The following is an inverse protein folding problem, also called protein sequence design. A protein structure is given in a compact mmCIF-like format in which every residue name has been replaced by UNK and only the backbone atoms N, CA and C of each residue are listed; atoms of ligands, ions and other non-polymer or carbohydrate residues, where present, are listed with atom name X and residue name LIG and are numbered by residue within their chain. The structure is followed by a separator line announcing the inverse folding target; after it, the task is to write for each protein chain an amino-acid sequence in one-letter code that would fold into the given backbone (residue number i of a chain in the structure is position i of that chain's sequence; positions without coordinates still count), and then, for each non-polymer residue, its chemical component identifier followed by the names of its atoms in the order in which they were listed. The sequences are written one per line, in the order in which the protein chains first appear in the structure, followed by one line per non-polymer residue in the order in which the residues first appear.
data_IF_216096916775
#
_entry.id   IF_216096916775
#
_cell.length_a   1.000
_cell.length_b   1.000
_cell.length_c   1.000
_cell.angle_alpha   90.00
_cell.angle_beta   90.00
_cell.angle_gamma   90.00
#
_symmetry.space_group_name_H-M   'P 1'
#
loop_
_entity.id
_entity.type
_entity.pdbx_description
1 polymer ?
#
# COMPACT_ATOMS: atom_id res chain seq x y z
N UNK A 1 -11.76 34.90 36.34
CA UNK A 1 -11.01 34.78 35.39
C UNK A 1 -11.35 33.16 35.12
N UNK A 2 -11.76 32.21 36.21
CA UNK A 2 -11.84 30.79 35.58
C UNK A 2 -12.83 30.29 34.46
N UNK A 3 -13.89 31.39 33.89
CA UNK A 3 -14.26 30.63 32.95
C UNK A 3 -13.17 31.20 31.67
N UNK A 4 -12.49 32.23 31.24
CA UNK A 4 -12.15 32.29 30.07
C UNK A 4 -10.99 31.66 29.81
N UNK A 5 -10.11 31.12 31.27
CA UNK A 5 -9.38 29.62 31.20
C UNK A 5 -9.88 28.55 30.44
N UNK A 6 -10.73 28.15 31.44
CA UNK A 6 -11.73 27.26 30.95
C UNK A 6 -12.22 27.40 29.12
N UNK A 7 -12.45 28.31 28.80
CA UNK A 7 -13.06 28.57 27.47
C UNK A 7 -11.67 28.11 26.46
N UNK A 8 -10.37 28.86 26.65
CA UNK A 8 -8.88 28.76 26.00
C UNK A 8 -8.47 27.81 26.12
N UNK A 9 -8.32 26.72 27.22
CA UNK A 9 -8.05 25.36 27.24
C UNK A 9 -9.16 24.50 26.54
N UNK A 10 -10.31 24.21 26.98
CA UNK A 10 -11.12 23.66 25.84
C UNK A 10 -11.55 24.08 24.20
N UNK A 11 -11.24 25.34 23.90
CA UNK A 11 -10.99 25.47 22.32
C UNK A 11 -9.51 25.01 22.18
N UNK A 12 -8.25 25.32 22.54
CA UNK A 12 -7.19 24.56 22.41
C UNK A 12 -6.82 22.93 22.14
N UNK A 13 -7.74 22.08 23.47
CA UNK A 13 -8.04 20.72 23.31
C UNK A 13 -8.85 20.18 22.12
N UNK A 14 -10.20 20.71 21.42
CA UNK A 14 -10.37 19.99 20.76
C UNK A 14 -9.99 20.33 19.55
N UNK A 15 -9.03 20.94 19.19
CA UNK A 15 -8.11 21.58 17.75
C UNK A 15 -7.17 20.49 18.13
N UNK A 16 -6.50 19.94 19.40
CA UNK A 16 -5.34 18.95 19.51
C UNK A 16 -5.94 17.28 19.04
N UNK A 17 -7.48 17.45 19.66
CA UNK A 17 -8.44 16.25 19.71
C UNK A 17 -8.28 15.62 18.18
N UNK A 18 -9.18 16.63 16.67
CA UNK A 18 -8.54 16.36 15.52
C UNK A 18 -7.90 16.34 15.24
N UNK A 19 -6.95 16.86 15.43
CA UNK A 19 -5.24 16.80 14.55
C UNK A 19 -4.60 15.42 15.07
N UNK A 20 -5.16 14.48 16.03
CA UNK A 20 -4.96 13.23 17.13
C UNK A 20 -5.81 12.73 15.97
N UNK A 21 -6.85 12.66 15.80
CA UNK A 21 -8.04 11.90 15.04
C UNK A 21 -7.69 12.30 13.40
N UNK A 22 -6.97 13.26 13.00
CA UNK A 22 -6.74 13.17 11.37
C UNK A 22 -5.25 12.64 11.32
N UNK A 23 -4.72 11.97 12.67
CA UNK A 23 -3.34 11.34 12.09
C UNK A 23 -3.42 9.87 12.21
N UNK A 24 -4.29 9.48 13.36
CA UNK A 24 -4.95 8.13 13.58
C UNK A 24 -5.76 6.91 12.40
N UNK A 25 -6.04 8.71 11.88
CA UNK A 25 -7.06 7.54 10.17
C UNK A 25 -6.31 6.87 9.25
N UNK A 26 -7.04 5.61 9.33
CA UNK A 26 -6.29 4.46 8.16
C UNK A 26 -6.90 4.50 6.94
N UNK A 27 -8.10 5.00 6.60
CA UNK A 27 -9.13 4.22 6.04
C UNK A 27 -9.56 6.07 5.21
N UNK A 28 -9.56 5.77 3.99
CA UNK A 28 -10.25 6.98 3.03
C UNK A 28 -11.72 7.81 3.89
N UNK A 29 -12.99 6.41 4.28
CA UNK A 29 -13.69 6.64 4.51
C UNK A 29 -13.78 7.49 6.56
N UNK A 30 -12.81 7.05 7.03
CA UNK A 30 -12.36 6.99 8.45
C UNK A 30 -11.86 9.07 8.53
N UNK A 31 -11.52 9.07 7.28
CA UNK A 31 -10.76 10.38 6.91
C UNK A 31 -12.23 11.85 6.75
N UNK A 32 -12.46 11.05 5.78
CA UNK A 32 -13.67 11.82 5.27
C UNK A 32 -14.70 11.94 6.67
N UNK A 33 -15.37 11.20 7.80
CA UNK A 33 -15.98 11.40 8.68
C UNK A 33 -15.19 12.34 9.43
N UNK A 34 -13.80 12.05 9.92
CA UNK A 34 -13.41 13.25 10.59
C UNK A 34 -13.31 15.02 10.34
N UNK A 35 -13.19 14.90 9.02
CA UNK A 35 -13.18 15.91 7.84
C UNK A 35 -14.58 16.73 7.68
N UNK A 36 -15.51 15.51 8.26
CA UNK A 36 -17.09 16.61 8.37
C UNK A 36 -16.80 17.00 10.00
N UNK A 37 -16.90 16.58 10.96
CA UNK A 37 -16.63 16.49 12.33
C UNK A 37 -15.63 17.90 12.68
N UNK A 38 -14.65 18.06 11.59
CA UNK A 38 -13.70 19.08 11.55
C UNK A 38 -14.74 20.15 10.79
N UNK A 39 -15.42 20.44 10.18
CA UNK A 39 -16.33 21.09 9.07
C UNK A 39 -17.07 21.68 9.77
N UNK A 40 -17.99 20.89 10.62
CA UNK A 40 -18.97 21.28 11.74
C UNK A 40 -18.20 22.21 12.47
N UNK A 41 -17.15 21.77 13.08
CA UNK A 41 -16.61 22.45 14.20
C UNK A 41 -15.89 23.96 13.95
N UNK A 42 -15.84 24.06 12.67
CA UNK A 42 -15.77 25.29 11.31
C UNK A 42 -16.74 26.30 11.86
N UNK A 43 -18.01 25.57 11.21
CA UNK A 43 -19.19 26.27 11.23
C UNK A 43 -19.49 26.90 12.75
N UNK A 44 -19.20 26.00 13.79
CA UNK A 44 -19.82 26.26 15.15
C UNK A 44 -18.59 27.40 15.69
N UNK A 45 -17.44 28.14 15.00
CA UNK A 45 -16.22 28.84 15.33
C UNK A 45 -15.80 28.13 16.65
N UNK A 46 -15.57 26.82 16.90
CA UNK A 46 -15.18 26.20 17.59
C UNK A 46 -13.35 26.33 17.76
N UNK A 47 -12.93 26.52 16.63
CA UNK A 47 -11.37 26.57 15.77
C UNK A 47 -11.66 28.01 15.52
N UNK A 48 -10.09 28.17 15.73
CA UNK A 48 -9.76 29.60 15.42
C UNK A 48 -9.55 29.58 13.81
N UNK A 49 -9.20 30.39 13.41
CA UNK A 49 -8.81 30.65 11.43
C UNK A 49 -7.53 29.86 11.48
N UNK A 50 -6.65 30.06 12.33
CA UNK A 50 -5.38 29.67 12.24
C UNK A 50 -5.46 28.31 12.67
N UNK A 51 -5.98 27.80 13.26
CA UNK A 51 -6.15 26.63 13.63
C UNK A 51 -6.70 25.98 12.76
N UNK A 52 -7.63 26.21 11.84
CA UNK A 52 -8.62 25.38 11.12
C UNK A 52 -7.44 25.28 9.69
N UNK A 53 -6.66 26.29 9.34
CA UNK A 53 -5.50 26.54 8.01
C UNK A 53 -4.34 25.24 8.83
N UNK A 54 -3.66 25.35 9.90
CA UNK A 54 -2.98 23.95 9.95
C UNK A 54 -3.98 22.56 10.12
N UNK A 55 -4.73 22.73 10.40
CA UNK A 55 -5.83 21.66 10.49
C UNK A 55 -5.73 20.95 8.90
N UNK A 56 -6.08 21.84 7.79
CA UNK A 56 -6.12 21.96 6.52
C UNK A 56 -5.17 21.27 5.66
N UNK A 57 -4.39 22.67 6.21
CA UNK A 57 -2.79 21.36 5.55
C UNK A 57 -2.12 20.29 5.99
N UNK A 58 -2.75 19.68 7.25
CA UNK A 58 -2.33 18.05 7.90
C UNK A 58 -3.53 17.65 6.74
N UNK A 59 -4.87 17.51 6.42
CA UNK A 59 -5.81 16.68 5.82
C UNK A 59 -5.24 16.64 4.48
N UNK A 60 -4.85 17.84 4.04
CA UNK A 60 -4.43 17.77 2.54
C UNK A 60 -3.40 16.97 2.29
N UNK A 61 -2.10 17.10 3.43
CA UNK A 61 -0.96 16.04 3.25
C UNK A 61 -1.00 15.28 3.37
N UNK A 62 -2.05 13.96 4.54
CA UNK A 62 -2.71 12.85 4.49
C UNK A 62 -3.56 12.26 3.48
N UNK A 63 -4.23 13.15 2.94
CA UNK A 63 -4.97 12.67 2.06
C UNK A 63 -3.99 12.31 0.65
N UNK A 64 -2.95 13.22 0.40
CA UNK A 64 -1.74 12.80 -0.93
C UNK A 64 -1.09 12.06 -0.63
N UNK A 65 -0.82 11.55 0.92
CA UNK A 65 0.04 10.43 1.38
C UNK A 65 -0.64 9.15 0.76
N UNK A 66 -2.11 9.24 1.44
CA UNK A 66 -2.87 8.03 1.07
C UNK A 66 -2.93 7.36 -0.38
N UNK A 67 -2.97 8.61 -1.37
CA UNK A 67 -3.04 8.42 -2.89
C UNK A 67 -1.86 7.70 -3.30
N UNK A 68 -0.76 8.37 -2.90
CA UNK A 68 0.68 7.86 -3.18
C UNK A 68 0.76 6.69 -2.52
N UNK A 69 0.22 5.87 -1.39
CA UNK A 69 0.43 4.59 -1.21
C UNK A 69 -0.83 3.51 -1.81
N UNK A 70 -1.71 4.23 -2.64
CA UNK A 70 -2.29 3.36 -3.30
C UNK A 70 -1.91 3.02 -4.95
N UNK A 71 -1.38 4.45 -5.06
CA UNK A 71 -0.74 4.85 -6.80
C UNK A 71 0.64 3.28 -6.25
N UNK A 72 1.73 3.53 -5.27
CA UNK A 72 2.38 2.47 -5.06
C UNK A 72 2.25 1.40 -5.23
N UNK A 73 1.12 0.59 -4.22
CA UNK A 73 0.45 -0.64 -4.04
C UNK A 73 -0.14 -1.35 -5.26
N UNK A 74 -0.68 -0.03 -6.54
CA UNK A 74 -1.06 -0.60 -7.44
C UNK A 74 -0.26 -1.08 -8.68
N UNK A 75 1.00 -0.27 -8.48
CA UNK A 75 2.28 -0.34 -9.49
C UNK A 75 2.97 -1.63 -9.00
N UNK A 76 3.09 -2.12 -7.40
CA UNK A 76 3.51 -3.32 -7.14
C UNK A 76 2.41 -4.52 -7.49
N UNK A 77 1.04 -4.16 -7.24
CA UNK A 77 0.15 -4.99 -7.95
C UNK A 77 0.52 -5.60 -9.39
N UNK A 78 0.91 -4.46 -10.47
CA UNK A 78 0.75 -4.76 -11.36
C UNK A 78 2.59 -5.53 -11.98
N UNK A 79 2.59 -6.57 -11.77
CA UNK A 79 3.80 -7.21 -12.36
C UNK A 79 2.71 -7.56 -13.59
N UNK A 80 3.05 -6.95 -15.00
CA UNK A 80 2.51 -7.76 -15.97
C UNK A 80 3.27 -9.04 -16.63
N UNK A 81 2.60 -10.25 -16.00
CA UNK A 81 2.72 -11.70 -16.56
C UNK A 81 2.57 -11.80 -18.10
N UNK A 82 4.09 -11.03 -18.41
CA UNK A 82 4.15 -10.90 -19.89
C UNK A 82 5.92 -11.77 -20.01
N UNK A 83 6.07 -11.83 -18.93
CA UNK A 83 7.59 -12.69 -19.35
C UNK A 83 7.70 -13.94 -18.41
N UNK A 84 7.01 -14.45 -17.64
CA UNK A 84 7.46 -15.03 -16.72
C UNK A 84 7.25 -16.76 -17.19
N UNK A 85 8.14 -17.51 -18.22
CA UNK A 85 7.88 -18.22 -18.76
C UNK A 85 8.34 -19.54 -17.42
N UNK A 86 7.40 -19.96 -17.11
CA UNK A 86 6.73 -21.31 -15.76
C UNK A 86 7.84 -22.64 -16.14
N UNK A 87 8.55 -22.41 -14.83
CA UNK A 87 9.29 -23.64 -15.22
C UNK A 87 8.43 -24.94 -14.94
N UNK A 88 8.73 -25.61 -15.64
CA UNK A 88 7.99 -27.49 -15.59
C UNK A 88 8.16 -27.61 -14.53
N UNK A 89 7.14 -28.14 -13.99
CA UNK A 89 6.74 -29.21 -13.06
C UNK A 89 8.30 -30.18 -12.19
N UNK A 90 8.87 -29.76 -11.06
CA UNK A 90 9.81 -31.27 -10.53
C UNK A 90 9.51 -32.57 -11.40
N UNK A 91 8.17 -33.04 -10.73
CA UNK A 91 7.90 -34.04 -11.09
C UNK A 91 7.89 -34.13 -12.75
N UNK A 92 7.85 -33.43 -13.95
CA UNK A 92 8.14 -33.47 -15.09
C UNK A 92 8.88 -34.44 -15.68
N UNK A 93 8.57 -35.35 -16.20
CA UNK A 93 9.77 -36.33 -17.00
C UNK A 93 10.06 -36.08 -18.59
N UNK A 94 11.34 -35.62 -18.83
CA UNK A 94 11.88 -35.31 -19.80
C UNK A 94 12.21 -36.55 -20.61
N UNK A 95 12.80 -36.48 -22.17
CA UNK A 95 13.72 -37.22 -22.73
C UNK A 95 15.42 -37.12 -22.18
N UNK A 96 16.23 -38.17 -21.69
CA UNK A 96 17.31 -38.17 -21.20
C UNK A 96 18.35 -38.49 -23.22
N UNK A 97 19.35 -37.42 -23.34
CA UNK A 97 19.62 -37.61 -24.49
C UNK A 97 21.10 -38.48 -24.32
N UNK A 98 22.04 -38.56 -25.40
CA UNK A 98 23.27 -39.16 -25.28
C UNK A 98 23.87 -38.39 -24.57
N UNK A 99 23.94 -37.12 -24.55
CA UNK A 99 24.66 -36.19 -23.82
C UNK A 99 24.32 -36.23 -22.22
N UNK A 100 23.87 -37.04 -21.84
CA UNK A 100 24.10 -37.08 -20.13
C UNK A 100 22.80 -36.15 -19.51
N UNK A 101 22.50 -35.22 -20.30
CA UNK A 101 20.94 -34.44 -19.60
C UNK A 101 19.43 -34.92 -20.04
N UNK A 102 18.54 -34.67 -19.08
CA UNK A 102 17.55 -34.98 -19.09
C UNK A 102 16.74 -33.64 -19.97
N UNK A 103 15.94 -33.48 -20.85
CA UNK A 103 15.41 -32.23 -21.49
C UNK A 103 13.83 -32.46 -21.79
N UNK A 104 13.02 -31.62 -21.84
CA UNK A 104 11.80 -30.98 -21.89
C UNK A 104 11.32 -29.65 -22.23
N UNK A 105 10.43 -29.90 -23.05
CA UNK A 105 9.86 -28.54 -24.21
C UNK A 105 8.50 -27.79 -23.14
N UNK A 106 8.56 -26.76 -22.68
CA UNK A 106 7.68 -26.41 -21.76
C UNK A 106 7.32 -25.02 -22.29
N UNK A 107 5.96 -24.20 -22.60
CA UNK A 107 5.88 -23.15 -22.85
C UNK A 107 6.59 -22.73 -24.38
N UNK A 108 7.22 -23.09 -24.99
CA UNK A 108 7.86 -23.04 -26.22
C UNK A 108 9.41 -22.94 -25.99
N UNK A 109 9.82 -22.82 -24.53
CA UNK A 109 11.01 -22.91 -24.08
C UNK A 109 11.42 -24.27 -24.12
N UNK A 110 12.91 -24.94 -24.54
CA UNK A 110 13.47 -26.00 -23.83
C UNK A 110 14.20 -25.68 -22.47
N UNK A 111 13.57 -26.76 -21.92
CA UNK A 111 14.53 -27.05 -20.29
C UNK A 111 15.45 -28.17 -20.19
N UNK A 112 16.69 -28.25 -19.56
CA UNK A 112 17.36 -29.34 -19.12
C UNK A 112 17.91 -29.16 -18.04
N UNK A 113 17.63 -30.45 -17.27
CA UNK A 113 18.37 -30.68 -16.05
C UNK A 113 19.37 -32.06 -15.97
N UNK A 114 20.10 -32.14 -14.82
CA UNK A 114 20.73 -33.91 -14.81
C UNK A 114 19.55 -34.79 -14.01
N UNK A 115 19.85 -36.09 -15.33
CA UNK A 115 19.20 -37.07 -14.66
C UNK A 115 19.43 -37.79 -13.18
N UNK A 116 18.08 -38.24 -12.25
CA UNK A 116 18.35 -39.03 -10.81
C UNK A 116 18.59 -37.63 -10.05
N UNK A 117 18.62 -36.23 -9.98
CA UNK A 117 19.31 -34.99 -9.26
C UNK A 117 17.94 -34.62 -8.77
N UNK A 118 16.97 -34.72 -8.85
CA UNK A 118 15.53 -34.22 -8.25
C UNK A 118 15.49 -32.77 -8.41
N UNK A 119 16.31 -32.41 -9.13
CA UNK A 119 16.98 -30.52 -9.32
C UNK A 119 15.62 -29.95 -10.26
N UNK A 120 15.77 -28.66 -9.69
CA UNK A 120 14.97 -27.82 -10.64
C UNK A 120 15.40 -27.70 -11.85
N UNK A 121 14.49 -27.59 -12.51
CA UNK A 121 14.56 -27.54 -14.35
C UNK A 121 15.11 -25.86 -14.49
N UNK A 122 16.33 -25.89 -15.71
CA UNK A 122 17.52 -24.93 -15.99
C UNK A 122 16.90 -24.76 -17.19
N UNK A 123 16.32 -23.57 -17.95
CA UNK A 123 16.11 -22.50 -18.74
C UNK A 123 17.22 -22.89 -20.13
N UNK A 124 17.26 -23.53 -21.05
CA UNK A 124 18.03 -23.22 -22.46
C UNK A 124 18.04 -22.07 -22.89
N UNK A 125 19.13 -21.44 -23.43
CA UNK A 125 19.11 -20.40 -24.16
C UNK A 125 19.56 -20.52 -25.42
#
# INVERSE_FOLDING_TARGET
FTWLAFCLVTRGARSRKLERSLFEARSELELSEISDKYEWALLWKLIGPHQALRLERIRSNLEFNMNKIQEEMKEEGFVPVSNVIIPPSIDAQGVVNTDGYEWIKHEGVNWYRVPNSNADWIKWQ
#
